data_IF_677774571110
#
_entry.id   IF_677774571110
#
_cell.length_a   1.000
_cell.length_b   1.000
_cell.length_c   1.000
_cell.angle_alpha   90.00
_cell.angle_beta   90.00
_cell.angle_gamma   90.00
#
_symmetry.space_group_name_H-M   'P 1'
#
loop_
_entity.id
_entity.type
_entity.pdbx_description
1 polymer ?
#
# COMPACT_ATOMS: atom_id res chain seq x y z
N UNK A 1 64.73 13.56 -27.44
CA UNK A 1 65.14 14.58 -27.37
C UNK A 1 64.26 15.24 -26.64
N UNK A 2 64.51 15.57 -25.28
CA UNK A 2 64.96 16.96 -24.13
C UNK A 2 64.26 18.29 -24.68
N UNK A 3 63.81 19.39 -23.54
CA UNK A 3 64.47 18.99 -22.00
C UNK A 3 62.79 19.65 -21.02
N UNK A 4 62.25 19.03 -19.64
CA UNK A 4 63.09 19.90 -18.65
C UNK A 4 63.04 21.18 -18.66
N UNK A 5 62.06 21.88 -18.21
CA UNK A 5 62.62 22.94 -16.52
C UNK A 5 61.55 23.19 -15.94
N UNK A 6 61.04 23.11 -14.66
CA UNK A 6 62.00 23.70 -13.03
C UNK A 6 61.10 24.82 -13.01
N UNK A 7 60.30 24.72 -11.64
CA UNK A 7 59.77 25.26 -11.20
C UNK A 7 60.20 26.82 -10.32
N UNK A 8 60.00 27.57 -9.77
CA UNK A 8 60.27 27.41 -8.13
C UNK A 8 59.03 27.80 -7.08
N UNK A 9 59.19 27.46 -5.92
CA UNK A 9 58.52 27.05 -4.54
C UNK A 9 58.71 29.08 -3.72
N UNK A 10 57.98 28.92 -2.71
CA UNK A 10 57.99 30.30 -1.40
C UNK A 10 56.54 30.94 -1.44
N UNK A 11 56.14 31.21 -0.25
CA UNK A 11 56.50 30.92 0.43
C UNK A 11 55.66 30.93 1.95
N UNK A 12 55.33 30.38 3.36
CA UNK A 12 54.90 30.76 4.41
C UNK A 12 54.43 31.95 5.00
N UNK A 13 53.68 31.91 5.38
CA UNK A 13 53.19 33.12 6.87
C UNK A 13 52.49 32.22 7.79
N UNK A 14 53.05 32.22 8.92
CA UNK A 14 52.07 31.92 10.31
C UNK A 14 51.50 33.34 10.41
N UNK A 15 50.42 33.57 11.18
CA UNK A 15 50.11 34.48 12.10
C UNK A 15 49.04 33.99 13.51
N UNK A 16 49.91 33.70 14.33
CA UNK A 16 49.47 33.71 15.63
C UNK A 16 48.23 34.06 15.96
N UNK A 17 47.56 33.42 17.40
CA UNK A 17 46.59 33.54 18.12
C UNK A 17 46.58 34.54 19.15
N UNK A 18 45.29 34.78 19.44
CA UNK A 18 45.06 35.91 20.31
C UNK A 18 43.73 35.18 21.49
N UNK A 19 43.81 34.47 22.47
CA UNK A 19 42.46 34.36 23.30
C UNK A 19 42.02 35.83 23.95
N UNK A 20 41.02 35.93 23.94
CA UNK A 20 40.59 36.78 25.22
C UNK A 20 39.62 36.14 26.32
N UNK A 21 39.53 35.45 27.31
CA UNK A 21 38.61 35.30 28.54
C UNK A 21 37.87 36.65 28.84
N UNK A 22 36.88 36.59 29.44
CA UNK A 22 35.73 37.04 30.28
C UNK A 22 34.19 36.85 30.20
N UNK A 23 33.46 36.12 30.13
CA UNK A 23 33.49 35.73 32.19
C UNK A 23 31.82 36.53 32.35
N UNK A 24 30.88 35.65 32.35
CA UNK A 24 29.60 36.32 33.60
C UNK A 24 28.51 35.87 33.13
N UNK A 25 27.76 34.94 33.84
CA UNK A 25 26.22 35.15 34.18
C UNK A 25 25.30 34.31 33.91
N UNK A 26 24.70 33.08 34.26
CA UNK A 26 23.46 32.91 34.19
C UNK A 26 22.47 33.50 35.05
N UNK A 27 20.78 33.34 34.86
CA UNK A 27 20.12 34.09 35.74
C UNK A 27 19.34 32.45 35.53
N UNK A 28 18.24 32.75 36.53
CA UNK A 28 17.64 31.52 37.04
C UNK A 28 16.43 30.98 36.38
N UNK A 29 16.10 29.30 36.62
CA UNK A 29 15.05 28.78 36.63
C UNK A 29 13.69 29.50 36.29
N UNK A 30 12.63 29.22 35.62
CA UNK A 30 11.26 29.19 36.61
C UNK A 30 10.41 28.36 35.77
N UNK A 31 9.60 27.62 36.98
CA UNK A 31 8.81 26.48 36.54
C UNK A 31 7.50 26.53 35.91
N UNK A 32 6.93 25.75 35.39
CA UNK A 32 5.52 26.46 34.73
C UNK A 32 4.42 26.09 35.59
N UNK A 33 3.27 26.73 35.67
CA UNK A 33 1.99 27.10 36.40
C UNK A 33 1.25 25.86 36.11
N UNK A 34 0.78 25.40 37.50
CA UNK A 34 -0.57 24.44 37.37
C UNK A 34 -1.88 25.06 36.93
N UNK A 35 -2.24 24.26 36.33
CA UNK A 35 -3.72 24.52 35.83
C UNK A 35 -4.69 22.86 36.73
N UNK A 36 -5.51 23.41 37.39
CA UNK A 36 -6.67 22.65 37.75
C UNK A 36 -7.75 22.06 36.97
N UNK A 37 -8.10 20.84 37.43
CA UNK A 37 -9.40 20.44 36.57
C UNK A 37 -10.63 21.37 37.49
N UNK A 38 -12.16 21.31 36.45
CA UNK A 38 -13.06 21.61 36.98
C UNK A 38 -13.55 19.93 36.46
N UNK A 39 -14.67 19.49 37.89
CA UNK A 39 -15.80 18.35 37.72
C UNK A 39 -16.42 19.18 37.12
N UNK A 40 -17.39 18.65 36.50
CA UNK A 40 -18.65 18.64 35.42
C UNK A 40 -19.29 17.56 34.86
N UNK A 41 -20.52 16.63 35.82
CA UNK A 41 -20.89 15.88 35.25
C UNK A 41 -22.38 16.59 34.14
N UNK A 42 -22.47 15.64 33.10
CA UNK A 42 -23.62 15.93 32.29
C UNK A 42 -25.08 15.50 32.67
N UNK A 43 -26.11 15.77 32.61
CA UNK A 43 -27.29 15.10 32.57
C UNK A 43 -27.68 14.21 31.58
N UNK A 44 -28.51 13.32 31.69
CA UNK A 44 -29.07 12.37 31.00
C UNK A 44 -30.16 13.24 29.74
N UNK A 45 -30.74 12.56 28.79
CA UNK A 45 -32.22 12.70 27.94
C UNK A 45 -32.41 11.55 27.62
N UNK A 46 -33.75 11.52 27.83
CA UNK A 46 -34.36 10.29 27.61
C UNK A 46 -35.39 10.35 25.76
N UNK A 47 -35.57 9.52 24.85
CA UNK A 47 -36.13 8.93 24.62
C UNK A 47 -36.64 9.58 23.05
N UNK A 48 -36.18 9.19 22.03
CA UNK A 48 -37.03 8.79 21.04
C UNK A 48 -36.57 8.13 19.48
N UNK A 49 -37.31 6.90 19.55
CA UNK A 49 -37.67 6.34 18.32
C UNK A 49 -37.26 6.20 16.91
N UNK A 50 -36.40 5.56 16.65
CA UNK A 50 -37.01 4.62 15.14
C UNK A 50 -36.64 5.26 13.59
N UNK A 51 -35.67 4.58 13.28
CA UNK A 51 -35.63 4.12 11.88
C UNK A 51 -34.00 3.18 11.63
N UNK A 52 -34.28 2.12 10.93
CA UNK A 52 -33.46 1.14 11.23
C UNK A 52 -32.81 1.51 9.73
N UNK A 53 -30.99 1.68 10.20
CA UNK A 53 -29.97 1.58 9.05
C UNK A 53 -28.98 0.78 9.44
N UNK A 54 -28.67 -0.64 8.58
CA UNK A 54 -27.79 -1.06 8.41
C UNK A 54 -26.14 -1.22 8.65
N UNK A 55 -25.86 -1.23 10.13
CA UNK A 55 -24.68 -1.27 10.72
C UNK A 55 -23.98 -1.96 10.40
N UNK A 56 -22.80 -2.00 9.83
CA UNK A 56 -21.73 -2.40 9.49
C UNK A 56 -21.38 -2.92 10.97
N UNK A 57 -21.18 -4.51 10.78
CA UNK A 57 -20.57 -5.49 12.03
C UNK A 57 -19.35 -5.56 12.31
N UNK A 58 -18.47 -4.06 11.88
CA UNK A 58 -17.25 -3.54 12.48
C UNK A 58 -17.68 -3.04 13.38
N UNK A 59 -18.59 -2.72 13.65
CA UNK A 59 -18.94 -1.08 14.96
C UNK A 59 -19.13 -1.87 16.14
N UNK A 60 -19.10 -3.21 16.01
CA UNK A 60 -19.40 -3.82 17.26
C UNK A 60 -18.28 -4.39 18.25
N UNK A 61 -17.52 -4.15 17.47
CA UNK A 61 -16.21 -4.79 18.19
C UNK A 61 -15.29 -4.01 19.02
N UNK A 62 -15.31 -2.79 18.39
CA UNK A 62 -14.81 -1.62 19.49
C UNK A 62 -15.09 -1.32 21.07
N UNK A 63 -16.32 -2.48 21.49
CA UNK A 63 -16.56 -1.52 23.07
C UNK A 63 -16.54 -2.86 23.77
N UNK A 64 -14.95 -2.72 24.74
CA UNK A 64 -14.93 -3.77 26.07
C UNK A 64 -15.42 -5.35 25.60
N UNK A 65 -14.44 -6.42 24.89
CA UNK A 65 -14.18 -7.71 25.74
C UNK A 65 -12.66 -8.31 25.36
N UNK A 66 -11.83 -7.82 26.16
CA UNK A 66 -10.59 -8.34 26.11
C UNK A 66 -11.12 -9.89 26.13
N UNK A 67 -11.05 -11.00 25.09
CA UNK A 67 -10.75 -12.17 25.42
C UNK A 67 -9.12 -12.80 25.65
N UNK A 68 -9.20 -13.19 26.55
CA UNK A 68 -8.17 -13.70 27.00
C UNK A 68 -8.16 -14.98 26.28
N UNK A 69 -6.61 -15.54 26.38
CA UNK A 69 -5.84 -16.57 26.41
C UNK A 69 -6.99 -17.78 26.64
N UNK A 70 -7.00 -17.79 27.13
CA UNK A 70 -8.38 -18.85 27.88
C UNK A 70 -9.26 -18.83 26.96
N UNK A 71 -10.72 -17.99 26.64
CA UNK A 71 -11.25 -17.74 26.02
C UNK A 71 -11.16 -18.32 24.49
N UNK A 72 -10.16 -18.17 23.82
CA UNK A 72 -9.62 -18.61 22.80
C UNK A 72 -9.59 -20.24 22.85
N UNK A 73 -8.96 -20.29 23.86
CA UNK A 73 -8.83 -22.17 24.09
C UNK A 73 -10.48 -22.72 24.06
N UNK A 74 -11.60 -22.10 24.75
CA UNK A 74 -12.64 -22.32 25.33
C UNK A 74 -13.49 -22.55 23.99
N UNK A 75 -13.08 -21.61 23.44
CA UNK A 75 -13.93 -21.74 21.82
C UNK A 75 -13.39 -22.79 20.68
N UNK A 76 -12.00 -23.41 20.72
CA UNK A 76 -11.59 -24.07 20.41
C UNK A 76 -11.52 -25.55 20.49
N UNK A 77 -12.87 -25.51 21.84
CA UNK A 77 -13.10 -27.36 22.20
C UNK A 77 -14.15 -27.37 21.86
N UNK A 78 -15.22 -25.89 21.93
CA UNK A 78 -16.42 -26.18 21.60
C UNK A 78 -16.61 -27.15 20.21
N UNK A 79 -16.02 -26.66 18.93
CA UNK A 79 -15.89 -27.14 17.71
C UNK A 79 -15.12 -28.47 17.56
N UNK A 80 -14.49 -29.14 18.03
CA UNK A 80 -14.44 -30.66 18.31
C UNK A 80 -15.18 -31.46 18.65
N UNK A 81 -16.56 -30.93 19.63
CA UNK A 81 -17.45 -31.58 19.61
C UNK A 81 -18.46 -32.37 18.94
N UNK A 82 -19.14 -31.77 17.79
CA UNK A 82 -19.99 -31.99 17.00
C UNK A 82 -19.64 -33.15 16.33
N UNK A 83 -19.73 -34.25 16.78
CA UNK A 83 -19.69 -35.71 15.59
C UNK A 83 -20.89 -35.59 14.59
N UNK A 84 -20.27 -36.31 13.92
CA UNK A 84 -20.40 -37.21 12.60
C UNK A 84 -22.29 -37.56 13.08
N UNK A 85 -23.06 -37.37 12.53
CA UNK A 85 -24.61 -38.48 12.11
C UNK A 85 -24.45 -38.55 10.47
N UNK A 86 -24.50 -39.79 10.18
CA UNK A 86 -25.11 -40.77 9.29
C UNK A 86 -25.27 -40.35 7.86
N UNK A 87 -24.81 -41.21 6.99
CA UNK A 87 -25.08 -41.64 5.50
C UNK A 87 -26.66 -41.62 4.95
N UNK A 88 -26.53 -40.45 4.37
CA UNK A 88 -27.93 -40.66 3.33
C UNK A 88 -26.83 -41.24 1.77
N UNK A 89 -27.97 -42.37 1.07
CA UNK A 89 -27.23 -43.23 0.42
C UNK A 89 -28.24 -42.62 -1.09
N UNK A 90 -27.50 -42.06 -2.14
CA UNK A 90 -28.24 -41.60 -2.78
C UNK A 90 -28.08 -42.73 -4.41
N UNK A 91 -29.74 -43.00 -4.83
CA UNK A 91 -29.50 -44.31 -5.82
C UNK A 91 -28.74 -43.87 -6.68
N UNK A 92 -28.01 -44.76 -7.37
CA UNK A 92 -27.39 -44.17 -8.47
C UNK A 92 -28.28 -43.77 -9.65
N UNK A 93 -28.13 -42.79 -10.67
CA UNK A 93 -28.80 -42.33 -12.08
C UNK A 93 -28.54 -43.24 -13.16
N UNK A 94 -29.68 -43.32 -13.64
CA UNK A 94 -29.85 -44.50 -15.06
C UNK A 94 -28.56 -43.56 -15.91
N UNK A 95 -28.46 -45.21 -16.53
CA UNK A 95 -27.22 -45.08 -17.26
C UNK A 95 -27.56 -44.82 -19.30
N UNK A 96 -26.85 -43.54 -19.10
CA UNK A 96 -26.84 -43.12 -20.79
C UNK A 96 -27.21 -41.81 -20.83
N UNK A 97 -27.00 -40.81 -19.98
CA UNK A 97 -26.46 -39.20 -20.52
C UNK A 97 -25.04 -39.22 -19.87
N UNK A 98 -24.15 -38.86 -20.79
CA UNK A 98 -22.87 -39.06 -20.54
C UNK A 98 -23.32 -37.40 -19.42
N UNK A 99 -22.94 -36.72 -18.54
CA UNK A 99 -22.98 -35.24 -18.01
C UNK A 99 -21.94 -34.92 -18.70
N UNK A 100 -21.64 -33.77 -18.56
CA UNK A 100 -20.64 -32.50 -18.07
C UNK A 100 -19.74 -32.86 -17.52
N UNK A 101 -18.76 -33.16 -17.48
CA UNK A 101 -17.63 -34.04 -16.52
C UNK A 101 -17.21 -32.12 -15.85
N UNK A 102 -18.47 -31.83 -14.85
CA UNK A 102 -18.40 -30.93 -14.48
C UNK A 102 -16.78 -30.73 -13.38
N UNK A 103 -15.74 -29.79 -14.12
CA UNK A 103 -14.05 -30.39 -13.19
C UNK A 103 -14.58 -29.75 -11.86
N UNK A 104 -14.28 -30.21 -10.93
CA UNK A 104 -14.68 -29.56 -9.51
C UNK A 104 -13.44 -28.23 -9.71
N UNK A 105 -14.07 -26.76 -9.45
CA UNK A 105 -13.58 -25.46 -9.38
C UNK A 105 -11.88 -25.64 -8.53
N UNK A 106 -11.11 -25.37 -9.05
CA UNK A 106 -9.90 -25.03 -8.66
C UNK A 106 -9.66 -24.24 -7.56
N UNK A 107 -9.29 -25.07 -5.89
CA UNK A 107 -9.45 -24.07 -5.11
C UNK A 107 -8.43 -24.08 -4.88
N UNK A 108 -8.35 -22.39 -4.58
CA UNK A 108 -6.74 -21.14 -4.19
C UNK A 108 -6.85 -21.38 -2.94
N UNK A 109 -5.40 -20.59 -2.55
CA UNK A 109 -4.74 -20.39 -1.11
C UNK A 109 -5.62 -19.70 -0.31
N UNK A 110 -6.69 -19.16 -0.09
CA UNK A 110 -8.06 -17.91 0.34
C UNK A 110 -9.04 -19.33 0.51
N UNK A 111 -8.90 -20.55 0.66
CA UNK A 111 -9.46 -22.04 0.51
C UNK A 111 -11.44 -21.76 -0.33
N UNK A 112 -10.75 -20.66 -1.50
CA UNK A 112 -12.37 -20.39 -2.22
C UNK A 112 -12.24 -20.65 -3.62
N UNK A 113 -13.00 -21.49 -4.13
CA UNK A 113 -12.87 -21.50 -5.98
C UNK A 113 -12.19 -20.18 -6.19
N UNK A 114 -11.31 -20.63 -7.51
CA UNK A 114 -10.59 -19.61 -8.42
C UNK A 114 -11.52 -19.27 -9.36
N UNK A 115 -11.71 -17.89 -9.49
CA UNK A 115 -12.33 -17.48 -10.22
C UNK A 115 -12.26 -17.40 -11.69
N UNK A 116 -12.79 -17.48 -12.75
CA UNK A 116 -12.74 -17.18 -14.24
C UNK A 116 -12.44 -16.03 -14.51
N UNK A 117 -10.72 -15.78 -14.93
CA UNK A 117 -10.49 -14.38 -15.06
C UNK A 117 -10.19 -14.21 -16.25
N UNK A 118 -10.94 -14.33 -17.33
CA UNK A 118 -10.41 -13.82 -18.53
C UNK A 118 -9.60 -12.59 -19.02
N UNK A 119 -8.58 -13.30 -20.11
CA UNK A 119 -7.50 -12.08 -20.21
C UNK A 119 -8.41 -10.94 -21.15
N UNK A 120 -8.05 -9.77 -20.70
CA UNK A 120 -9.07 -8.29 -21.26
C UNK A 120 -8.21 -8.20 -22.83
N UNK A 121 -9.13 -7.59 -23.30
CA UNK A 121 -8.45 -7.84 -24.99
C UNK A 121 -7.62 -6.39 -24.68
N UNK A 122 -6.86 -6.08 -25.50
CA UNK A 122 -6.10 -4.84 -25.62
C UNK A 122 -7.16 -3.54 -25.78
N UNK A 123 -6.41 -2.39 -24.98
CA UNK A 123 -7.45 -1.54 -25.02
C UNK A 123 -7.02 -0.13 -27.00
N UNK A 124 -8.15 -0.06 -27.26
CA UNK A 124 -7.98 1.39 -28.32
C UNK A 124 -7.37 2.13 -27.90
N UNK A 125 -8.11 2.55 -27.03
CA UNK A 125 -8.02 4.24 -26.40
C UNK A 125 -7.81 4.16 -24.79
N UNK A 126 -6.86 4.81 -24.51
CA UNK A 126 -6.26 5.29 -23.21
C UNK A 126 -6.49 6.71 -22.42
N UNK A 127 -6.59 6.04 -21.15
CA UNK A 127 -7.07 7.26 -20.10
C UNK A 127 -9.03 7.23 -20.03
N UNK A 128 -9.68 7.49 -19.08
CA UNK A 128 -8.74 8.24 -18.11
C UNK A 128 -8.70 7.20 -16.66
N UNK A 129 -6.92 7.28 -16.22
CA UNK A 129 -6.90 6.05 -15.07
C UNK A 129 -7.24 5.95 -13.86
N UNK A 130 -7.44 4.76 -13.81
CA UNK A 130 -7.95 4.42 -12.15
C UNK A 130 -6.90 4.86 -11.46
N UNK A 131 -7.25 5.29 -10.35
CA UNK A 131 -6.13 5.87 -9.17
C UNK A 131 -6.17 4.63 -7.89
N UNK A 132 -5.23 3.73 -7.70
CA UNK A 132 -5.35 3.15 -6.98
C UNK A 132 -4.20 3.05 -6.03
N UNK A 133 -4.01 3.34 -4.29
CA UNK A 133 -3.57 3.51 -3.43
C UNK A 133 -2.85 2.31 -3.04
N UNK A 134 -1.74 2.10 -2.36
CA UNK A 134 -1.30 0.62 -1.54
C UNK A 134 -1.01 1.24 -0.51
N UNK A 135 -1.49 1.02 0.26
CA UNK A 135 -1.93 1.74 1.68
C UNK A 135 -1.48 0.85 2.99
N UNK A 136 -0.37 0.38 3.94
CA UNK A 136 -0.71 0.23 5.14
C UNK A 136 0.18 0.43 5.81
N UNK A 137 -0.08 0.71 7.24
CA UNK A 137 1.26 1.11 8.06
C UNK A 137 1.83 0.52 8.62
N UNK A 138 2.37 -0.96 8.45
CA UNK A 138 3.10 -1.59 8.61
C UNK A 138 4.08 -1.63 7.47
N UNK A 139 5.29 -1.31 7.84
CA UNK A 139 6.34 -1.55 6.88
C UNK A 139 6.79 -2.78 6.49
N UNK A 140 7.42 -3.10 5.59
CA UNK A 140 7.79 -4.52 4.88
C UNK A 140 7.03 -5.14 4.51
N UNK A 141 5.28 -4.90 4.77
CA UNK A 141 4.44 -5.86 3.71
C UNK A 141 4.17 -6.06 2.49
N UNK A 142 5.14 -5.40 1.98
CA UNK A 142 5.01 -5.56 0.35
C UNK A 142 4.49 -4.75 -0.31
N UNK A 143 4.12 -3.11 0.14
CA UNK A 143 3.84 -2.57 -0.68
C UNK A 143 4.14 -2.19 -2.13
N UNK A 144 5.59 -1.78 -2.07
CA UNK A 144 6.48 -1.11 -3.14
C UNK A 144 6.74 -2.53 -3.81
N UNK A 145 6.63 -3.34 -3.35
CA UNK A 145 7.04 -4.73 -4.26
C UNK A 145 5.86 -4.83 -5.00
N UNK A 146 4.69 -5.04 -4.57
CA UNK A 146 3.06 -5.11 -5.14
C UNK A 146 3.10 -4.11 -6.01
N UNK A 147 3.44 -2.39 -5.88
CA UNK A 147 3.48 -1.24 -7.16
C UNK A 147 4.04 -1.83 -7.84
N UNK A 148 5.07 -2.00 -8.12
CA UNK A 148 6.25 -2.50 -9.38
C UNK A 148 6.40 -3.50 -10.30
N UNK A 149 5.35 -4.63 -9.54
CA UNK A 149 5.47 -5.79 -10.36
C UNK A 149 3.58 -6.03 -10.77
N UNK A 150 2.65 -5.26 -9.85
CA UNK A 150 1.48 -5.29 -10.64
C UNK A 150 1.26 -4.01 -11.61
N UNK A 151 1.94 -3.06 -11.69
CA UNK A 151 2.33 -1.88 -12.59
C UNK A 151 2.88 -2.91 -13.49
N UNK A 152 3.69 -3.44 -13.78
CA UNK A 152 4.68 -4.23 -14.78
C UNK A 152 3.66 -5.49 -15.09
N UNK A 153 3.15 -5.95 -14.77
CA UNK A 153 2.31 -6.71 -15.02
C UNK A 153 0.95 -6.89 -15.94
N UNK A 154 0.23 -5.24 -15.64
CA UNK A 154 -0.72 -4.53 -16.09
C UNK A 154 -0.34 -3.97 -17.63
N UNK A 155 0.85 -3.42 -17.39
CA UNK A 155 1.75 -2.82 -18.60
C UNK A 155 1.56 -3.64 -19.51
N UNK A 156 2.27 -5.56 -19.29
CA UNK A 156 2.14 -6.86 -20.16
C UNK A 156 0.91 -6.78 -20.97
N UNK A 157 0.06 -6.28 -20.40
CA UNK A 157 -2.01 -6.78 -20.68
C UNK A 157 -2.24 -5.22 -21.43
N UNK A 158 -1.41 -4.80 -21.97
CA UNK A 158 -1.30 -3.36 -22.93
C UNK A 158 -2.16 -2.28 -22.18
N UNK A 159 -1.63 -2.21 -20.37
CA UNK A 159 -2.82 -0.81 -20.00
C UNK A 159 -0.89 -0.26 -20.08
N UNK A 160 -1.57 1.71 -20.09
CA UNK A 160 -0.32 2.58 -19.60
C UNK A 160 -0.33 2.91 -18.39
N UNK A 161 0.37 2.96 -17.53
CA UNK A 161 0.67 2.51 -16.45
C UNK A 161 1.49 3.37 -16.06
N UNK A 162 1.11 4.51 -14.93
CA UNK A 162 1.89 5.40 -14.07
C UNK A 162 2.55 4.85 -12.58
N UNK A 163 3.61 4.42 -12.16
CA UNK A 163 4.00 4.71 -10.88
C UNK A 163 4.65 5.62 -9.92
N UNK A 164 3.34 6.13 -9.21
CA UNK A 164 4.13 7.25 -7.97
C UNK A 164 4.48 6.82 -6.82
N UNK A 165 5.94 7.10 -6.61
CA UNK A 165 6.55 6.98 -5.74
C UNK A 165 6.57 7.65 -4.32
N UNK A 166 5.54 7.44 -3.56
CA UNK A 166 5.23 8.40 -2.70
C UNK A 166 5.46 8.31 -1.13
N UNK A 167 6.80 7.86 -1.14
CA UNK A 167 7.37 7.50 -0.10
C UNK A 167 8.99 8.22 -0.30
N UNK A 168 8.81 8.81 1.19
CA UNK A 168 10.66 9.66 1.59
C UNK A 168 11.51 8.69 0.92
N UNK A 169 11.41 7.11 1.13
CA UNK A 169 12.67 6.69 1.38
C UNK A 169 13.03 5.86 -0.48
N UNK A 170 12.06 6.45 -1.20
CA UNK A 170 12.46 6.05 -2.55
C UNK A 170 12.52 5.08 -3.05
N UNK A 171 11.85 3.64 -2.43
CA UNK A 171 12.11 2.14 -2.83
C UNK A 171 11.66 1.55 -3.50
N UNK A 172 10.72 2.52 -3.98
CA UNK A 172 9.65 2.49 -5.91
C UNK A 172 11.13 2.39 -6.56
N UNK A 173 11.52 3.83 -6.59
CA UNK A 173 12.56 4.52 -7.88
C UNK A 173 13.44 3.87 -7.90
N UNK A 174 14.46 3.05 -6.83
CA UNK A 174 15.26 2.47 -6.64
C UNK A 174 15.06 0.92 -7.15
N UNK A 175 13.85 0.07 -6.72
CA UNK A 175 13.10 -0.86 -7.33
C UNK A 175 12.92 -1.34 -8.80
N UNK A 176 13.12 0.49 -9.97
CA UNK A 176 13.19 0.89 -10.82
C UNK A 176 14.44 0.96 -11.54
N UNK A 177 15.57 1.17 -10.44
CA UNK A 177 16.88 1.74 -11.46
C UNK A 177 17.03 2.97 -11.34
N UNK A 178 16.06 3.76 -10.68
CA UNK A 178 15.83 5.52 -10.67
C UNK A 178 16.80 5.36 -9.60
N UNK A 179 17.87 6.58 -9.73
CA UNK A 179 18.84 6.80 -8.31
C UNK A 179 18.24 7.84 -7.67
N UNK A 180 17.75 7.86 -6.75
CA UNK A 180 16.87 9.01 -6.18
C UNK A 180 17.78 10.21 -5.54
N UNK A 181 19.21 9.81 -5.28
CA UNK A 181 20.26 11.03 -5.31
C UNK A 181 20.84 11.69 -6.14
N UNK A 182 21.04 11.20 -7.22
CA UNK A 182 20.91 11.66 -8.62
C UNK A 182 19.83 12.96 -9.90
N UNK A 183 18.76 12.89 -9.12
CA UNK A 183 17.64 13.18 -9.61
C UNK A 183 17.28 14.80 -9.70
N UNK A 184 16.97 15.12 -10.83
CA UNK A 184 16.93 16.84 -10.87
C UNK A 184 15.63 17.37 -10.16
N UNK A 185 14.84 16.33 -10.18
CA UNK A 185 13.78 17.02 -9.99
C UNK A 185 12.64 15.55 -9.04
N UNK A 186 12.33 15.72 -8.28
CA UNK A 186 11.11 14.49 -8.05
C UNK A 186 9.89 15.26 -7.48
N UNK A 187 8.52 14.26 -7.07
CA UNK A 187 7.50 14.63 -6.77
C UNK A 187 7.17 15.61 -6.02
N UNK A 188 8.45 15.84 -5.04
CA UNK A 188 8.48 17.05 -3.45
C UNK A 188 8.64 18.26 -4.06
N UNK A 189 8.92 18.23 -5.55
CA UNK A 189 9.47 19.69 -6.04
C UNK A 189 8.15 20.10 -6.54
N UNK A 190 7.22 19.56 -7.18
CA UNK A 190 5.89 19.29 -7.91
C UNK A 190 4.61 19.68 -6.66
N UNK A 191 5.08 18.93 -5.34
CA UNK A 191 4.45 19.44 -4.22
C UNK A 191 4.30 20.54 -3.39
N UNK A 192 6.10 20.90 -3.86
CA UNK A 192 6.16 22.08 -3.85
C UNK A 192 6.03 23.44 -4.40
N UNK A 193 5.46 23.37 -5.45
CA UNK A 193 5.08 23.97 -6.74
C UNK A 193 6.66 24.88 -7.31
N UNK A 194 7.43 24.50 -7.32
CA UNK A 194 8.84 25.21 -7.67
C UNK A 194 8.56 25.45 -8.89
N UNK A 195 7.79 25.52 -10.09
CA UNK A 195 7.64 26.13 -11.36
C UNK A 195 8.15 24.90 -12.07
N UNK A 196 8.29 23.91 -11.80
CA UNK A 196 8.52 22.59 -12.64
C UNK A 196 7.60 21.82 -13.30
N UNK A 197 7.12 21.51 -14.68
CA UNK A 197 6.02 20.15 -14.83
C UNK A 197 5.94 19.03 -14.95
N UNK A 198 5.18 18.45 -14.12
CA UNK A 198 5.27 16.77 -14.17
C UNK A 198 5.16 16.01 -15.29
N UNK A 199 5.40 16.39 -16.45
CA UNK A 199 6.32 16.30 -17.27
C UNK A 199 7.80 16.20 -17.77
N UNK A 200 8.39 17.34 -16.83
CA UNK A 200 9.49 17.46 -16.66
C UNK A 200 10.39 15.87 -15.44
N UNK A 201 9.51 15.56 -15.05
CA UNK A 201 9.41 14.90 -13.53
C UNK A 201 9.35 13.12 -13.99
N UNK A 202 8.10 12.90 -14.61
CA UNK A 202 7.72 11.44 -14.79
C UNK A 202 8.68 10.76 -16.23
N UNK A 203 9.42 10.20 -16.25
CA UNK A 203 10.29 9.23 -16.18
C UNK A 203 9.91 7.61 -17.20
N UNK A 204 10.22 7.10 -18.48
CA UNK A 204 10.11 5.84 -18.61
C UNK A 204 10.64 4.91 -17.77
N UNK A 205 10.34 3.85 -17.55
CA UNK A 205 11.30 2.64 -17.24
C UNK A 205 11.47 1.69 -18.08
N UNK A 206 12.48 0.77 -17.74
CA UNK A 206 12.53 -0.58 -18.99
C UNK A 206 11.68 -1.56 -19.23
N UNK A 207 10.50 -1.22 -18.56
CA UNK A 207 9.04 -1.69 -18.85
C UNK A 207 8.03 -0.96 -19.89
N UNK A 208 8.14 -1.18 -21.37
CA UNK A 208 7.21 -0.71 -22.07
C UNK A 208 5.51 -0.52 -21.60
N UNK A 209 5.52 0.76 -21.67
CA UNK A 209 3.76 0.99 -21.50
C UNK A 209 3.82 1.38 -19.70
N UNK A 210 5.15 1.45 -18.70
CA UNK A 210 5.14 1.68 -17.54
C UNK A 210 6.38 2.56 -17.12
N UNK A 211 5.93 4.26 -16.77
CA UNK A 211 6.30 5.32 -16.71
C UNK A 211 6.49 5.23 -15.04
N UNK A 212 6.90 6.67 -14.54
CA UNK A 212 7.73 6.12 -13.11
C UNK A 212 7.49 7.66 -12.60
N UNK A 213 6.92 7.81 -11.58
CA UNK A 213 6.97 9.53 -10.98
C UNK A 213 7.78 9.62 -9.52
N UNK A 214 9.21 9.80 -9.84
CA UNK A 214 9.99 9.40 -8.91
C UNK A 214 10.00 10.22 -7.00
N UNK A 215 10.83 9.69 -6.73
CA UNK A 215 10.39 10.43 -5.04
C UNK A 215 12.38 10.50 -4.71
N UNK A 216 12.39 10.85 -3.49
CA UNK A 216 13.61 10.98 -3.40
C UNK A 216 13.41 12.04 -1.36
N UNK A 217 14.85 11.28 -0.67
CA UNK A 217 14.53 11.89 0.69
C UNK A 217 14.10 13.40 0.99
N UNK A 218 14.10 14.07 0.44
CA UNK A 218 13.58 15.87 0.44
C UNK A 218 11.70 15.07 0.54
N UNK A 219 11.26 14.28 -0.03
CA UNK A 219 9.90 14.33 0.26
C UNK A 219 9.53 14.59 1.86
N UNK A 220 10.52 13.87 2.70
CA UNK A 220 9.97 14.03 4.50
C UNK A 220 10.21 15.27 4.93
N UNK A 221 10.31 16.61 3.79
CA UNK A 221 10.41 17.69 4.58
C UNK A 221 8.23 18.46 3.47
N UNK A 222 8.61 17.70 2.87
CA UNK A 222 6.37 18.01 2.24
C UNK A 222 5.82 17.90 3.46
N UNK A 223 5.39 17.05 4.29
CA UNK A 223 4.71 17.17 5.78
C UNK A 223 4.93 17.82 6.71
N UNK A 224 6.05 18.41 6.88
CA UNK A 224 6.43 19.41 7.59
C UNK A 224 5.75 20.80 6.92
N UNK A 225 6.07 21.04 5.36
CA UNK A 225 5.77 22.26 4.86
C UNK A 225 4.22 22.90 4.51
N UNK A 226 3.67 21.24 4.15
CA UNK A 226 2.40 21.50 3.42
C UNK A 226 1.64 21.74 4.57
N UNK A 227 2.12 21.56 6.11
CA UNK A 227 1.15 21.80 6.71
C UNK A 227 0.28 22.97 6.85
N UNK A 228 1.07 24.28 6.05
CA UNK A 228 0.60 25.61 6.48
C UNK A 228 0.24 25.99 5.10
N UNK A 229 -0.34 25.03 3.66
CA UNK A 229 -0.74 24.86 2.69
C UNK A 229 -2.82 24.78 2.63
N UNK A 230 -3.30 25.75 2.28
CA UNK A 230 -4.56 25.38 2.29
C UNK A 230 -4.75 24.23 1.02
N UNK A 231 -5.55 23.58 1.84
CA UNK A 231 -6.02 22.16 0.59
C UNK A 231 -5.02 21.33 0.69
N UNK A 232 -4.20 21.29 1.94
CA UNK A 232 -3.01 20.57 1.29
C UNK A 232 -3.00 19.11 1.05
N UNK A 233 -4.72 18.52 1.66
CA UNK A 233 -4.66 17.17 1.63
C UNK A 233 -5.03 16.95 0.24
N UNK A 234 -5.51 18.13 -0.68
CA UNK A 234 -5.70 17.60 -2.40
C UNK A 234 -4.44 17.85 -2.86
N UNK A 235 -3.06 18.08 -2.83
CA UNK A 235 -1.99 18.81 -3.36
C UNK A 235 -1.54 17.60 -4.30
N UNK A 236 -1.54 16.24 -4.00
CA UNK A 236 -1.49 15.26 -5.00
C UNK A 236 -2.55 14.69 -5.84
N UNK A 237 -3.90 14.89 -5.47
CA UNK A 237 -4.72 15.04 -6.52
C UNK A 237 -4.68 15.79 -7.64
N UNK A 238 -4.58 17.22 -7.12
CA UNK A 238 -4.25 18.10 -8.43
C UNK A 238 -3.31 17.91 -9.41
N UNK A 239 -1.82 17.72 -9.10
CA UNK A 239 -1.12 17.59 -9.80
C UNK A 239 -1.28 15.64 -11.00
N UNK A 240 -2.15 14.95 -9.94
CA UNK A 240 -2.02 13.53 -10.87
C UNK A 240 -3.33 13.75 -11.66
N UNK A 241 -4.56 15.00 -11.78
CA UNK A 241 -5.46 15.10 -12.36
C UNK A 241 -4.89 15.91 -13.97
N UNK A 242 -3.69 16.37 -13.72
CA UNK A 242 -3.11 17.02 -15.00
C UNK A 242 -2.54 15.74 -15.94
N UNK A 243 -2.56 14.82 -15.20
CA UNK A 243 -1.56 13.60 -16.28
C UNK A 243 -2.52 12.38 -16.76
N UNK A 244 -3.89 12.23 -15.82
CA UNK A 244 -4.96 11.25 -15.35
C UNK A 244 -5.54 10.57 -17.09
N UNK A 245 -5.64 11.73 -18.05
CA UNK A 245 -5.91 11.38 -19.10
C UNK A 245 -5.12 10.34 -19.70
N UNK A 246 -3.76 10.13 -19.65
CA UNK A 246 -2.54 9.67 -20.51
C UNK A 246 -2.45 7.98 -20.12
N UNK A 247 -2.89 7.74 -19.08
CA UNK A 247 -2.63 6.72 -18.58
C UNK A 247 -4.28 5.61 -18.37
N UNK A 248 -4.32 4.58 -18.02
CA UNK A 248 -4.89 3.46 -17.93
C UNK A 248 -5.07 3.56 -16.60
N UNK A 249 -4.18 3.11 -15.55
CA UNK A 249 -3.79 3.05 -14.34
C UNK A 249 -2.83 3.93 -13.67
N UNK A 250 -2.94 4.23 -12.43
CA UNK A 250 -1.96 4.98 -11.77
C UNK A 250 -1.72 4.48 -10.15
N UNK A 251 -0.74 3.80 -10.07
CA UNK A 251 -0.66 3.55 -8.79
C UNK A 251 0.35 3.84 -7.39
N UNK A 252 -0.35 4.08 -6.48
CA UNK A 252 0.46 5.12 -5.80
C UNK A 252 1.00 4.11 -4.50
N UNK A 253 2.66 4.27 -4.22
CA UNK A 253 3.47 3.48 -3.27
C UNK A 253 3.39 3.92 -1.98
N UNK A 254 2.69 3.84 -1.10
CA UNK A 254 2.45 4.95 0.01
C UNK A 254 3.79 4.40 0.91
N UNK A 255 3.90 5.62 1.82
CA UNK A 255 5.11 5.69 3.25
C UNK A 255 4.05 5.00 4.37
N UNK A 256 5.30 3.76 5.20
CA UNK A 256 4.72 3.00 5.98
C UNK A 256 3.97 3.83 7.25
N UNK A 257 2.86 5.12 6.92
CA UNK A 257 2.57 6.22 7.96
C UNK A 257 0.50 6.17 7.91
N UNK A 258 0.10 6.86 7.94
CA UNK A 258 -1.16 7.53 8.08
C UNK A 258 -0.92 9.11 8.40
N UNK A 259 0.14 9.08 8.06
CA UNK A 259 0.73 10.95 7.71
C UNK A 259 -0.15 11.78 6.88
N UNK A 260 0.38 12.98 6.79
CA UNK A 260 -0.22 13.71 5.45
C UNK A 260 -0.44 13.36 3.98
N UNK A 261 0.84 12.61 3.46
CA UNK A 261 1.44 12.22 2.49
C UNK A 261 0.18 11.18 1.99
N UNK A 262 0.22 10.05 3.33
CA UNK A 262 -0.89 9.03 3.03
C UNK A 262 -2.28 9.35 2.93
N UNK A 263 -2.64 10.41 3.36
CA UNK A 263 -3.99 11.38 3.40
C UNK A 263 -4.04 11.92 2.09
N UNK A 264 -2.74 12.18 1.27
CA UNK A 264 -2.87 12.68 -0.03
C UNK A 264 -2.70 11.62 -0.92
N UNK A 265 -2.33 10.68 -0.64
CA UNK A 265 -3.01 9.36 -1.68
C UNK A 265 -3.86 8.88 -1.48
N UNK A 266 -4.79 8.97 -0.25
CA UNK A 266 -6.40 8.70 -0.03
C UNK A 266 -7.31 9.51 -0.88
N UNK A 267 -6.64 10.76 -1.01
CA UNK A 267 -8.12 11.89 -1.30
C UNK A 267 -7.34 12.11 -2.93
N UNK A 268 -6.08 11.52 -3.41
CA UNK A 268 -6.36 11.33 -5.24
C UNK A 268 -6.51 10.04 -5.51
N UNK A 269 -7.06 8.90 -4.47
CA UNK A 269 -7.18 7.73 -5.10
C UNK A 269 -8.53 7.72 -5.27
N UNK A 270 -8.64 6.87 -6.20
CA UNK A 270 -10.51 5.97 -6.64
C UNK A 270 -10.21 4.60 -5.97
N UNK A 271 -9.45 4.03 -5.28
CA UNK A 271 -9.71 2.56 -4.88
C UNK A 271 -8.47 2.55 -3.68
N UNK A 272 -8.09 1.87 -3.08
CA UNK A 272 -7.80 1.44 -1.92
C UNK A 272 -6.75 0.04 -2.23
N UNK A 273 -5.47 -0.88 -2.25
CA UNK A 273 -5.41 -1.74 -2.14
C UNK A 273 -4.52 -1.87 -0.91
N UNK A 274 -4.62 -2.91 -0.16
CA UNK A 274 -3.55 -3.03 1.58
C UNK A 274 -3.33 -4.45 1.09
N UNK A 275 -2.51 -4.62 0.98
CA UNK A 275 -1.13 -5.33 1.40
C UNK A 275 -0.77 -5.91 2.79
N UNK A 276 -0.95 -7.28 2.87
CA UNK A 276 -1.37 -7.27 4.48
C UNK A 276 -0.13 -8.77 4.41
N UNK A 277 0.77 -9.05 4.84
CA UNK A 277 1.49 -10.01 5.43
C UNK A 277 0.76 -10.38 6.54
N UNK A 278 1.05 -12.27 6.34
CA UNK A 278 0.18 -12.81 7.06
C UNK A 278 0.63 -13.50 8.42
N UNK A 279 0.34 -12.27 8.98
CA UNK A 279 1.51 -12.62 10.44
C UNK A 279 0.35 -11.53 11.50
N UNK A 280 0.07 -12.34 12.61
CA UNK A 280 -0.46 -12.37 13.90
C UNK A 280 -1.05 -10.83 14.40
N UNK A 281 -0.81 -10.03 13.67
CA UNK A 281 -1.20 -8.20 14.00
C UNK A 281 -1.61 -8.37 12.85
N UNK A 282 -2.04 -8.80 11.86
CA UNK A 282 -2.71 -8.32 10.25
C UNK A 282 -3.84 -7.47 10.73
N UNK A 283 -4.50 -7.80 11.22
CA UNK A 283 -5.72 -7.61 11.73
C UNK A 283 -6.10 -6.19 12.40
N UNK A 284 -5.57 -5.78 12.86
CA UNK A 284 -5.40 -4.41 13.53
C UNK A 284 -4.92 -3.64 12.64
N UNK A 285 -3.85 -3.94 12.12
CA UNK A 285 -3.27 -2.79 11.04
C UNK A 285 -4.39 -2.24 9.63
N UNK A 286 -5.47 -3.28 9.39
CA UNK A 286 -6.46 -3.36 8.42
C UNK A 286 -7.79 -2.51 9.53
N UNK A 287 -7.69 -2.80 10.18
CA UNK A 287 -8.97 -1.59 11.29
C UNK A 287 -8.28 -0.78 11.72
N UNK A 288 -7.61 -0.22 12.06
CA UNK A 288 -6.80 1.13 11.84
C UNK A 288 -6.85 2.01 10.61
N UNK A 289 -6.47 1.38 9.43
CA UNK A 289 -6.53 1.89 7.60
C UNK A 289 -7.53 2.58 7.69
N UNK A 290 -8.72 1.18 8.30
CA UNK A 290 -10.26 1.05 7.36
C UNK A 290 -10.99 2.01 7.86
N UNK A 291 -10.62 2.69 9.34
CA UNK A 291 -10.84 3.83 10.22
C UNK A 291 -10.42 5.52 9.65
N UNK A 292 -9.11 5.17 9.25
CA UNK A 292 -8.64 6.10 8.27
C UNK A 292 -9.32 6.52 6.81
N UNK A 293 -9.39 5.52 6.16
CA UNK A 293 -10.21 5.40 4.83
C UNK A 293 -11.44 5.75 5.20
N UNK A 294 -12.29 5.62 6.00
CA UNK A 294 -13.71 6.22 6.30
C UNK A 294 -13.40 7.74 6.32
N UNK A 295 -12.92 8.28 7.24
CA UNK A 295 -12.64 9.20 7.76
C UNK A 295 -12.35 10.18 6.42
N UNK A 296 -11.64 9.61 5.36
CA UNK A 296 -11.14 10.18 4.20
C UNK A 296 -12.52 10.44 3.32
N UNK A 297 -13.28 9.08 3.29
CA UNK A 297 -14.46 9.58 2.54
C UNK A 297 -15.53 10.13 3.20
N UNK A 298 -15.54 10.43 4.32
CA UNK A 298 -16.29 11.26 5.14
C UNK A 298 -16.19 12.74 4.73
N UNK A 299 -14.94 13.20 4.22
CA UNK A 299 -14.55 14.64 4.52
C UNK A 299 -14.05 15.15 3.61
N UNK A 300 -13.05 14.51 2.86
CA UNK A 300 -12.21 14.23 1.20
C UNK A 300 -12.63 14.23 0.27
N UNK A 301 -13.01 12.65 0.16
CA UNK A 301 -12.66 11.74 -1.12
C UNK A 301 -14.15 10.91 -0.92
N UNK A 302 -15.22 10.86 -0.95
CA UNK A 302 -16.64 10.07 -1.09
C UNK A 302 -16.37 9.27 -2.00
N UNK A 303 -15.81 8.91 -2.33
CA UNK A 303 -15.56 8.18 -4.12
C UNK A 303 -14.69 7.14 -4.10
N UNK A 304 -13.97 7.12 -2.61
CA UNK A 304 -12.72 6.03 -2.86
C UNK A 304 -13.60 4.92 -1.74
N UNK A 305 -12.94 3.82 -2.62
CA UNK A 305 -13.09 2.55 -2.31
C UNK A 305 -12.47 1.59 -2.26
N UNK A 306 -12.53 0.46 -0.92
CA UNK A 306 -12.02 -0.60 -0.84
C UNK A 306 -12.03 -1.44 -2.07
N UNK A 307 -10.64 -1.17 -3.11
CA UNK A 307 -10.32 -2.54 -3.68
C UNK A 307 -10.21 -3.92 -3.12
N UNK A 308 -9.58 -4.02 -2.55
CA UNK A 308 -9.56 -5.48 -1.20
C UNK A 308 -8.16 -5.19 -0.65
N UNK A 309 -7.76 -6.64 0.10
CA UNK A 309 -7.03 -6.89 1.02
C UNK A 309 -5.79 -8.11 0.32
N UNK A 310 -4.95 -7.48 0.13
CA UNK A 310 -3.70 -8.66 -0.62
C UNK A 310 -2.90 -8.99 0.27
N UNK A 311 -3.10 -10.60 0.57
CA UNK A 311 -2.00 -11.75 1.45
C UNK A 311 -0.66 -11.80 0.83
N UNK A 312 0.41 -11.25 1.38
CA UNK A 312 1.37 -11.57 0.66
C UNK A 312 2.57 -11.94 2.19
N UNK A 313 3.57 -12.72 1.49
CA UNK A 313 4.66 -13.00 2.38
C UNK A 313 3.83 -14.34 2.69
N UNK A 314 3.14 -14.88 2.04
CA UNK A 314 2.50 -16.40 2.42
C UNK A 314 3.59 -17.18 2.04
N UNK A 315 3.68 -18.27 3.16
CA UNK A 315 4.20 -19.49 3.01
C UNK A 315 3.00 -20.64 3.57
N UNK A 316 2.66 -21.74 2.26
CA UNK A 316 1.79 -22.30 3.06
C UNK A 316 2.59 -23.42 3.52
N UNK A 317 3.52 -24.13 4.03
CA UNK A 317 4.34 -24.69 4.86
C UNK A 317 4.19 -24.51 6.42
N UNK A 318 3.75 -22.98 6.70
CA UNK A 318 3.21 -23.06 8.07
C UNK A 318 1.92 -23.05 8.47
N UNK A 319 1.74 -23.40 9.48
CA UNK A 319 0.31 -23.47 10.16
C UNK A 319 0.13 -21.92 10.08
N UNK A 320 0.66 -20.85 10.87
CA UNK A 320 0.43 -19.84 11.35
C UNK A 320 0.14 -18.90 9.84
N UNK A 321 0.88 -18.76 8.95
CA UNK A 321 0.16 -18.65 7.70
C UNK A 321 -0.61 -18.51 7.13
N UNK A 322 -1.69 -20.19 6.95
CA UNK A 322 -2.26 -20.11 6.70
C UNK A 322 -3.42 -19.91 7.76
N UNK A 323 -3.47 -19.87 8.55
CA UNK A 323 -4.73 -19.54 10.07
C UNK A 323 -4.88 -18.18 10.12
N UNK A 324 -3.63 -17.37 9.55
CA UNK A 324 -3.96 -15.90 9.56
C UNK A 324 -4.82 -15.72 8.44
N UNK A 325 -4.38 -16.15 7.06
CA UNK A 325 -4.86 -15.81 5.61
C UNK A 325 -6.35 -15.94 5.78
N UNK A 326 -6.46 -17.32 6.52
CA UNK A 326 -7.72 -17.88 6.75
C UNK A 326 -9.02 -16.87 7.63
N UNK A 327 -8.23 -16.23 8.84
CA UNK A 327 -8.98 -15.31 9.88
C UNK A 327 -9.42 -14.42 8.55
N UNK A 328 -8.58 -13.53 7.93
CA UNK A 328 -8.48 -12.42 6.93
C UNK A 328 -9.69 -12.89 5.97
N UNK A 329 -9.68 -13.83 5.47
CA UNK A 329 -10.87 -14.45 4.40
C UNK A 329 -12.32 -14.49 5.41
N UNK A 330 -12.30 -15.26 6.61
CA UNK A 330 -13.09 -15.12 6.79
C UNK A 330 -13.98 -13.42 7.48
N UNK A 331 -13.21 -12.35 7.80
CA UNK A 331 -13.14 -11.69 8.84
C UNK A 331 -13.85 -10.50 7.32
N UNK A 332 -13.53 -10.86 6.38
CA UNK A 332 -13.53 -9.77 4.96
C UNK A 332 -14.15 -10.27 4.12
N UNK A 333 -14.31 -11.57 3.90
CA UNK A 333 -14.67 -12.26 2.90
C UNK A 333 -14.36 -11.69 0.78
N UNK A 334 -15.04 -11.53 0.25
CA UNK A 334 -15.25 -10.65 -1.03
C UNK A 334 -13.77 -10.13 -0.84
N UNK A 335 -13.84 -9.11 0.05
CA UNK A 335 -13.01 -8.39 0.01
C UNK A 335 -11.22 -8.34 -0.32
N UNK A 336 -11.16 -9.80 -0.22
CA UNK A 336 -9.97 -10.70 0.31
C UNK A 336 -9.55 -11.05 -1.37
N UNK A 337 -8.35 -10.85 -2.18
CA UNK A 337 -7.89 -11.26 -3.28
C UNK A 337 -7.85 -12.82 -2.94
N UNK A 338 -8.07 -13.34 -4.51
CA UNK A 338 -7.91 -14.52 -4.52
C UNK A 338 -6.51 -14.96 -4.51
N UNK A 339 -5.78 -14.38 -5.27
CA UNK A 339 -4.27 -14.11 -5.52
C UNK A 339 -3.66 -13.22 -3.98
N UNK A 340 -2.63 -14.71 -3.73
CA UNK A 340 -1.60 -14.19 -2.71
C UNK A 340 -0.40 -14.35 -3.15
N UNK A 341 0.33 -13.70 -2.99
CA UNK A 341 2.04 -13.22 -3.25
C UNK A 341 2.65 -14.20 -1.89
N UNK A 342 3.30 -15.33 -2.22
CA UNK A 342 4.23 -15.79 -1.70
C UNK A 342 5.66 -15.45 -0.83
N UNK A 343 6.41 -16.04 0.00
CA UNK A 343 7.89 -15.48 0.22
C UNK A 343 8.17 -15.94 -0.83
N UNK A 344 9.39 -15.13 -1.13
CA UNK A 344 10.53 -15.55 -2.19
C UNK A 344 11.62 -14.66 -2.00
N UNK A 345 12.81 -15.65 -2.08
CA UNK A 345 14.32 -14.97 -2.32
C UNK A 345 14.07 -13.94 -3.54
N UNK A 346 13.58 -14.30 -4.39
CA UNK A 346 13.75 -13.70 -6.00
C UNK A 346 13.10 -12.24 -5.95
N UNK A 347 12.23 -11.76 -4.96
CA UNK A 347 12.06 -10.25 -4.91
C UNK A 347 13.10 -9.45 -3.94
N UNK A 348 13.94 -9.45 -3.34
CA UNK A 348 14.96 -9.04 -2.75
C UNK A 348 16.13 -9.02 -4.12
N UNK A 349 16.22 -9.50 -5.04
CA UNK A 349 17.00 -10.20 -5.91
C UNK A 349 16.08 -9.08 -7.22
N UNK A 350 15.36 -8.50 -7.27
CA UNK A 350 14.74 -8.13 -8.27
C UNK A 350 15.15 -6.31 -8.01
N UNK A 351 15.18 -5.87 -6.49
CA UNK A 351 15.36 -4.96 -6.17
C UNK A 351 16.56 -4.24 -6.45
N UNK A 352 17.53 -5.25 -6.14
CA UNK A 352 18.87 -4.92 -6.69
C UNK A 352 19.29 -4.86 -8.02
N UNK A 353 18.63 -5.67 -8.65
CA UNK A 353 18.53 -5.51 -10.37
C UNK A 353 17.80 -4.05 -10.88
N UNK A 354 17.29 -3.76 -10.15
CA UNK A 354 16.02 -2.50 -10.85
C UNK A 354 15.31 -3.05 -11.89
N UNK A 355 14.72 -4.58 -11.77
CA UNK A 355 13.64 -4.44 -13.12
C UNK A 355 12.24 -5.57 -12.10
N UNK A 356 11.49 -5.57 -12.38
CA UNK A 356 10.14 -6.01 -12.06
C UNK A 356 10.62 -7.76 -12.03
N UNK A 357 9.88 -8.49 -11.28
CA UNK A 357 9.88 -10.19 -10.88
C UNK A 357 9.74 -10.74 -13.25
N UNK A 358 8.39 -9.89 -13.31
CA UNK A 358 7.80 -10.50 -14.36
C UNK A 358 9.25 -10.18 -16.17
N UNK A 359 10.25 -9.32 -15.41
CA UNK A 359 11.40 -9.42 -16.28
C UNK A 359 12.51 -10.17 -15.60
N UNK A 360 12.58 -9.93 -14.61
CA UNK A 360 13.79 -10.70 -14.27
C UNK A 360 13.81 -12.11 -14.16
N UNK A 361 12.53 -12.82 -13.70
CA UNK A 361 12.21 -14.38 -13.57
C UNK A 361 11.07 -14.08 -14.35
N UNK A 362 10.29 -14.32 -15.36
CA UNK A 362 9.26 -14.37 -16.54
C UNK A 362 8.26 -15.25 -15.31
N UNK A 363 9.04 -16.56 -15.87
CA UNK A 363 8.54 -17.81 -15.37
C UNK A 363 8.33 -18.60 -13.76
N UNK A 364 8.71 -17.25 -13.06
CA UNK A 364 8.52 -18.03 -11.50
C UNK A 364 7.17 -17.85 -10.92
N UNK A 365 7.01 -18.08 -9.88
CA UNK A 365 5.53 -17.92 -9.27
C UNK A 365 5.24 -17.03 -8.66
N UNK A 366 6.31 -15.76 -8.47
CA UNK A 366 6.17 -14.88 -8.39
C UNK A 366 5.26 -14.06 -9.35
N UNK A 367 5.94 -13.96 -10.56
CA UNK A 367 5.55 -13.53 -11.61
C UNK A 367 4.25 -13.42 -12.13
N UNK A 368 3.75 -15.26 -12.28
CA UNK A 368 2.72 -15.81 -12.53
C UNK A 368 1.29 -15.52 -11.38
N UNK A 369 1.90 -15.38 -10.08
CA UNK A 369 1.07 -14.45 -9.13
C UNK A 369 0.69 -12.96 -9.42
N UNK A 370 1.53 -12.12 -9.60
CA UNK A 370 1.18 -11.11 -10.50
C UNK A 370 0.76 -10.30 -11.71
N UNK A 371 1.00 -11.57 -12.37
CA UNK A 371 -0.38 -11.76 -13.48
C UNK A 371 -1.64 -11.95 -13.49
N UNK A 372 -1.67 -12.83 -12.58
CA UNK A 372 -3.04 -13.31 -11.63
C UNK A 372 -3.47 -11.96 -10.95
N UNK A 373 -2.82 -11.43 -10.19
CA UNK A 373 -3.86 -10.09 -9.69
C UNK A 373 -3.96 -9.44 -10.37
N UNK A 374 -2.87 -8.86 -11.76
CA UNK A 374 -3.30 -7.84 -12.37
C UNK A 374 -4.99 -7.97 -13.06
N UNK A 375 -5.14 -9.17 -12.92
CA UNK A 375 -6.43 -9.86 -14.05
C UNK A 375 -7.57 -9.71 -12.91
N UNK A 376 -7.03 -10.61 -11.62
CA UNK A 376 -8.39 -9.88 -10.84
C UNK A 376 -8.58 -8.65 -10.62
N UNK A 377 -7.36 -7.15 -10.93
CA UNK A 377 -7.46 -6.21 -10.40
C UNK A 377 -8.60 -5.82 -11.69
N UNK A 378 -8.11 -6.11 -12.69
CA UNK A 378 -8.75 -5.49 -13.90
C UNK A 378 -10.54 -6.11 -13.90
N UNK A 379 -10.57 -7.11 -13.34
CA UNK A 379 -12.14 -7.66 -13.29
C UNK A 379 -12.74 -6.84 -12.52
N UNK A 380 -12.14 -7.04 -11.44
CA UNK A 380 -13.15 -5.88 -9.79
C UNK A 380 -13.02 -4.42 -10.51
N UNK A 381 -12.25 -3.65 -10.95
CA UNK A 381 -12.66 -2.07 -11.32
C UNK A 381 -13.41 -2.05 -12.37
N UNK A 382 -13.71 -3.50 -13.40
CA UNK A 382 -14.45 -3.18 -14.55
C UNK A 382 -13.74 -2.42 -15.62
N UNK A 383 -12.09 -2.54 -15.23
CA UNK A 383 -11.70 -1.43 -16.58
C UNK A 383 -11.17 -2.31 -17.35
N UNK A 384 -12.67 -2.21 -18.68
CA UNK A 384 -12.57 -2.37 -19.97
C UNK A 384 -11.51 -2.21 -20.81
#
# INVERSE_FOLDING_TARGET
MRAQSKGPREGLREGTVQERDEGGGAPPHSAPPHFASPDSTPPDPAGTNGVGSSRSVVADLTEEHYLDANDLEALFRAEQSAAVDETFVVPPPPEGIARPVEREPLIGPTERPWPDLPTPPPLTEHGPALVIAMCNQKGGVGKTTTTINLGAALAELGRHVLLVDFDPQGSLSVGLGVNPHTLPASIYNLLMGQGISIDEVIGPTNVPGLDILPSNIDLSAAEIQLVSEVAREQTLLRLLEAVRSRYDVILIDCAPSLGLLTINALTAADRVMMPLECEFFALRGIALLTDTITKVQDRLNPRLEILGILGTMYDPRTLHSREVLERVVQAFGDQVFHTVIRRTVKFPETTVAGEPITTYAPTSPGAEAYRNLALEVLARCRVA
#
